data_IF_676983909702
#
_entry.id   IF_676983909702
#
_cell.length_a   1.000
_cell.length_b   1.000
_cell.length_c   1.000
_cell.angle_alpha   90.00
_cell.angle_beta   90.00
_cell.angle_gamma   90.00
#
_symmetry.space_group_name_H-M   'P 1'
#
loop_
_entity.id
_entity.type
_entity.pdbx_description
1 polymer ?
#
# COMPACT_ATOMS: atom_id res chain seq x y z
N UNK A 1 -14.25 9.90 10.16
CA UNK A 1 -14.55 10.31 8.65
C UNK A 1 -14.21 9.21 7.49
N UNK A 2 -13.35 8.42 8.00
CA UNK A 2 -13.28 7.14 7.35
C UNK A 2 -14.40 6.13 7.01
N UNK A 3 -15.04 5.34 8.43
CA UNK A 3 -16.29 4.88 9.05
C UNK A 3 -17.55 5.29 7.93
N UNK A 4 -17.17 6.76 8.23
CA UNK A 4 -18.80 7.05 7.38
C UNK A 4 -18.92 7.27 5.68
N UNK A 5 -17.59 7.12 5.19
CA UNK A 5 -17.37 7.01 3.91
C UNK A 5 -17.06 5.49 3.55
N UNK A 6 -17.23 4.64 3.90
CA UNK A 6 -17.48 3.00 3.98
C UNK A 6 -18.84 2.79 3.69
N UNK A 7 -19.95 3.18 5.16
CA UNK A 7 -20.98 3.09 5.29
C UNK A 7 -21.66 3.74 3.96
N UNK A 8 -21.08 4.76 4.06
CA UNK A 8 -22.06 5.59 2.92
C UNK A 8 -21.78 4.69 1.43
N UNK A 9 -20.39 4.14 0.90
CA UNK A 9 -20.22 3.25 -0.16
C UNK A 9 -21.01 1.69 -0.02
N UNK A 10 -21.36 1.43 1.16
CA UNK A 10 -22.22 0.30 1.56
C UNK A 10 -23.31 0.00 1.48
N UNK A 11 -23.57 1.20 2.01
CA UNK A 11 -25.37 1.88 1.13
C UNK A 11 -25.86 1.93 -0.23
N UNK A 12 -24.90 2.81 -0.90
CA UNK A 12 -24.98 3.70 -2.36
C UNK A 12 -23.83 3.26 -2.93
N UNK A 13 -23.43 2.00 -3.43
CA UNK A 13 -21.83 1.70 -4.15
C UNK A 13 -21.64 3.15 -4.88
N UNK A 14 -20.83 3.45 -5.58
CA UNK A 14 -20.34 4.61 -6.47
C UNK A 14 -20.84 3.48 -7.88
N UNK A 15 -20.81 4.26 -9.11
CA UNK A 15 -20.69 3.78 -10.35
C UNK A 15 -19.96 3.14 -10.16
N UNK A 16 -19.69 1.70 -11.17
CA UNK A 16 -18.69 0.67 -11.12
C UNK A 16 -18.97 -0.21 -12.33
N UNK A 17 -17.67 -0.48 -13.30
CA UNK A 17 -17.66 -1.07 -14.05
C UNK A 17 -17.78 -2.29 -13.74
N UNK A 18 -18.12 -3.97 -13.76
CA UNK A 18 -18.11 -5.03 -13.63
C UNK A 18 -17.35 -5.85 -14.76
N UNK A 19 -16.30 -6.48 -14.23
CA UNK A 19 -15.74 -6.62 -16.11
C UNK A 19 -15.06 -8.23 -15.51
N UNK A 20 -14.73 -9.21 -16.30
CA UNK A 20 -14.46 -10.95 -16.01
C UNK A 20 -13.12 -10.64 -14.73
N UNK A 21 -12.11 -10.12 -14.63
CA UNK A 21 -11.01 -9.91 -14.22
C UNK A 21 -11.19 -8.89 -13.06
N UNK A 22 -11.47 -7.79 -12.67
CA UNK A 22 -11.62 -6.71 -11.89
C UNK A 22 -13.07 -5.78 -11.87
N UNK A 23 -13.37 -4.98 -11.05
CA UNK A 23 -14.27 -3.91 -10.98
C UNK A 23 -13.28 -2.67 -11.12
N UNK A 24 -13.94 -1.96 -12.14
CA UNK A 24 -13.30 -0.24 -11.75
C UNK A 24 -14.28 0.57 -11.34
N UNK A 25 -14.19 1.35 -10.32
CA UNK A 25 -15.06 2.05 -9.56
C UNK A 25 -14.88 3.67 -9.55
N UNK A 26 -15.69 4.29 -10.39
CA UNK A 26 -15.73 6.01 -10.13
C UNK A 26 -14.85 6.92 -9.28
N UNK A 27 -13.59 7.32 -9.43
CA UNK A 27 -13.09 7.89 -8.56
C UNK A 27 -13.99 8.71 -7.71
N UNK A 28 -13.59 9.06 -6.46
CA UNK A 28 -14.83 9.79 -5.22
C UNK A 28 -13.60 10.98 -5.50
N UNK A 29 -13.90 12.58 -5.23
CA UNK A 29 -13.42 13.45 -4.85
C UNK A 29 -13.13 13.24 -3.17
N UNK A 30 -12.28 13.30 -2.82
CA UNK A 30 -11.55 13.02 -1.16
C UNK A 30 -11.75 14.45 -0.26
N UNK A 31 -12.59 14.20 0.25
CA UNK A 31 -13.10 15.93 1.21
C UNK A 31 -11.91 16.36 1.72
N UNK A 32 -10.75 15.48 1.72
CA UNK A 32 -9.25 16.07 2.33
C UNK A 32 -8.38 16.37 1.22
N UNK A 33 -8.39 16.39 0.12
CA UNK A 33 -7.78 17.28 -0.81
C UNK A 33 -8.12 18.47 -1.41
N UNK A 34 -6.89 19.04 -1.55
CA UNK A 34 -7.37 20.86 -2.36
C UNK A 34 -7.40 21.25 -3.52
N UNK A 35 -6.72 19.69 -4.15
CA UNK A 35 -6.42 19.23 -5.71
C UNK A 35 -6.51 17.57 -5.97
N UNK A 36 -6.99 17.02 -7.26
CA UNK A 36 -6.34 15.99 -7.42
C UNK A 36 -4.89 15.66 -6.90
N UNK A 37 -5.02 14.05 -6.44
CA UNK A 37 -3.76 14.32 -6.27
C UNK A 37 -3.05 13.38 -7.89
N UNK A 38 -1.85 13.62 -7.62
CA UNK A 38 -0.80 13.35 -9.05
C UNK A 38 0.24 12.71 -8.41
N UNK A 39 0.42 11.34 -8.80
CA UNK A 39 1.98 10.55 -8.71
C UNK A 39 3.41 11.05 -9.34
N UNK A 40 3.89 11.21 -8.70
CA UNK A 40 5.09 11.90 -9.23
C UNK A 40 6.63 11.08 -8.63
N UNK A 41 7.49 12.07 -8.82
CA UNK A 41 9.09 11.40 -8.33
C UNK A 41 9.02 10.01 -9.36
N UNK A 42 9.38 9.46 -10.15
CA UNK A 42 9.67 8.05 -11.40
C UNK A 42 11.45 7.85 -10.59
N UNK A 43 12.01 8.59 -10.21
CA UNK A 43 13.60 7.92 -9.73
C UNK A 43 14.23 6.65 -9.89
N UNK A 44 13.29 6.13 -9.10
CA UNK A 44 13.53 4.66 -8.51
C UNK A 44 12.30 3.88 -9.10
N UNK A 45 11.67 4.08 -10.37
CA UNK A 45 10.75 3.80 -11.29
C UNK A 45 11.24 2.45 -12.04
N UNK A 46 10.66 0.76 -12.34
CA UNK A 46 11.18 0.11 -13.14
C UNK A 46 10.01 0.04 -14.30
N UNK A 47 10.47 -0.08 -15.58
CA UNK A 47 10.38 -0.87 -16.09
C UNK A 47 9.98 -2.41 -16.45
N UNK A 48 8.88 -2.88 -17.08
CA UNK A 48 8.45 -3.87 -16.85
C UNK A 48 7.14 -4.67 -17.13
N UNK A 49 7.27 -6.23 -17.85
CA UNK A 49 6.18 -6.45 -18.57
C UNK A 49 4.94 -6.94 -17.06
N UNK A 50 3.87 -7.05 -17.50
CA UNK A 50 2.93 -7.50 -16.67
C UNK A 50 3.13 -9.33 -16.36
N UNK A 51 3.74 -8.90 -14.60
CA UNK A 51 4.08 -10.25 -13.98
C UNK A 51 5.88 -10.55 -14.26
N UNK A 52 6.46 -9.38 -14.69
CA UNK A 52 7.84 -9.54 -14.66
C UNK A 52 8.43 -9.39 -13.26
N UNK A 53 9.23 -10.12 -12.80
CA UNK A 53 9.79 -10.67 -11.04
C UNK A 53 11.07 -9.59 -10.82
N UNK A 54 11.65 -9.13 -10.18
CA UNK A 54 12.84 -8.71 -9.74
C UNK A 54 13.15 -8.94 -8.24
N UNK A 55 14.27 -8.54 -7.68
CA UNK A 55 14.85 -8.93 -6.87
C UNK A 55 16.11 -7.96 -5.77
N UNK A 56 16.09 -7.06 -6.81
CA UNK A 56 16.64 -5.64 -6.03
C UNK A 56 16.00 -5.04 -4.74
N UNK A 57 16.66 -4.32 -3.97
CA UNK A 57 16.67 -3.63 -2.76
C UNK A 57 15.50 -2.40 -3.11
N UNK A 58 14.19 -2.59 -2.90
CA UNK A 58 13.65 -1.29 -3.92
C UNK A 58 12.65 -1.01 -2.24
N UNK A 59 11.89 0.39 -2.41
CA UNK A 59 10.77 1.06 -1.82
C UNK A 59 12.01 1.79 -0.44
N UNK A 60 10.86 3.14 -0.10
CA UNK A 60 11.55 3.60 1.27
C UNK A 60 11.06 2.86 2.42
N UNK A 61 11.39 2.58 3.27
CA UNK A 61 11.78 1.60 4.63
C UNK A 61 10.27 1.09 5.06
N UNK A 62 9.72 2.41 5.93
CA UNK A 62 8.31 2.06 6.59
C UNK A 62 7.05 1.87 5.34
N UNK A 63 6.98 1.73 4.30
CA UNK A 63 6.28 1.40 3.51
C UNK A 63 7.18 0.19 2.55
N UNK A 64 7.40 -0.20 2.64
CA UNK A 64 8.46 -1.99 2.22
C UNK A 64 7.45 -2.86 2.25
N UNK A 65 7.34 -3.38 1.14
CA UNK A 65 6.77 -5.09 1.07
C UNK A 65 7.02 -5.95 1.66
N UNK A 66 6.32 -6.75 2.28
CA UNK A 66 6.90 -8.20 3.11
C UNK A 66 7.99 -8.73 2.15
N UNK A 67 7.60 -9.43 1.22
CA UNK A 67 8.21 -10.18 0.12
C UNK A 67 9.41 -9.49 0.03
N UNK A 68 9.79 -7.91 -0.38
CA UNK A 68 10.83 -6.70 -0.59
C UNK A 68 11.92 -7.83 0.99
N UNK A 69 11.06 -7.25 2.02
CA UNK A 69 12.06 -7.82 3.42
C UNK A 69 12.39 -8.78 3.53
N UNK A 70 11.59 -9.15 2.94
CA UNK A 70 12.17 -11.53 3.29
C UNK A 70 13.19 -11.21 1.55
N UNK A 71 13.75 -10.55 1.48
CA UNK A 71 14.39 -11.12 0.08
C UNK A 71 14.12 -11.71 -0.66
N UNK A 72 12.51 -12.09 -1.26
CA UNK A 72 11.87 -12.44 -2.22
C UNK A 72 12.03 -11.95 -3.83
N UNK A 73 11.26 -12.52 -4.71
CA UNK A 73 10.79 -11.88 -5.93
C UNK A 73 9.76 -11.02 -5.58
N UNK A 74 9.61 -10.13 -6.45
CA UNK A 74 8.68 -9.25 -6.14
C UNK A 74 8.09 -8.94 -7.54
N UNK A 75 6.96 -7.84 -7.94
CA UNK A 75 6.24 -7.40 -9.16
C UNK A 75 5.83 -6.50 -8.49
N UNK A 76 4.83 -5.91 -9.54
CA UNK A 76 4.10 -4.37 -9.46
C UNK A 76 3.14 -4.35 -8.42
N UNK A 77 3.10 -6.03 -7.57
CA UNK A 77 2.09 -5.60 -5.85
C UNK A 77 2.27 -4.99 -4.88
N UNK A 78 3.68 -4.63 -5.02
CA UNK A 78 4.24 -3.88 -4.00
C UNK A 78 4.14 -2.62 -3.98
N UNK A 79 3.94 -2.20 -5.06
CA UNK A 79 3.12 -0.73 -5.14
C UNK A 79 1.74 -0.69 -4.60
N UNK A 80 0.81 -1.92 -4.67
CA UNK A 80 -0.36 -2.36 -3.91
C UNK A 80 -0.38 -2.06 -2.52
N UNK A 81 1.00 -2.48 -2.62
CA UNK A 81 0.90 -2.78 -1.04
C UNK A 81 1.36 -1.23 -0.10
N UNK A 82 2.18 -0.60 -0.87
CA UNK A 82 2.75 0.64 -0.25
C UNK A 82 1.79 1.61 -0.17
N UNK A 83 0.39 1.95 -1.37
CA UNK A 83 -0.67 2.46 -1.63
C UNK A 83 -1.58 2.43 -0.38
N UNK A 84 -1.72 0.82 -0.07
CA UNK A 84 -2.23 0.14 1.48
C UNK A 84 -1.59 1.18 2.67
N UNK A 85 -0.60 1.03 3.08
CA UNK A 85 0.31 1.61 4.40
C UNK A 85 0.18 3.23 4.48
N UNK A 86 0.35 3.69 2.88
CA UNK A 86 -0.15 5.18 2.93
C UNK A 86 -1.61 5.67 3.07
N UNK A 87 -2.32 5.17 2.44
CA UNK A 87 -3.67 5.33 2.91
C UNK A 87 -3.93 5.27 4.60
N UNK A 88 -3.64 4.47 5.14
CA UNK A 88 -3.42 4.01 6.90
C UNK A 88 -3.16 5.55 7.23
N UNK A 89 -1.69 5.93 6.71
CA UNK A 89 -0.50 6.60 7.23
C UNK A 89 -1.86 7.96 7.17
N UNK A 90 -2.49 8.38 6.02
CA UNK A 90 -3.44 9.63 5.69
C UNK A 90 -4.32 9.95 6.66
N UNK A 91 -5.33 8.73 6.90
CA UNK A 91 -6.07 8.67 7.89
C UNK A 91 -5.64 8.40 9.51
N UNK A 92 -5.12 7.84 9.82
CA UNK A 92 -4.52 7.64 11.19
C UNK A 92 -3.63 8.09 11.54
N UNK A 93 -3.24 9.71 12.62
CA UNK A 93 -2.53 10.54 12.46
C UNK A 93 -1.35 9.39 13.20
N UNK A 94 -0.43 8.41 12.44
CA UNK A 94 0.48 7.52 12.97
C UNK A 94 0.41 6.24 11.91
N UNK A 95 2.23 6.02 11.76
CA UNK A 95 2.47 4.79 10.97
C UNK A 95 1.81 3.80 11.42
N UNK A 96 1.57 2.99 10.14
CA UNK A 96 0.62 1.12 10.37
C UNK A 96 1.86 0.48 10.54
N UNK A 97 3.24 0.57 9.90
CA UNK A 97 4.34 -0.35 10.52
C UNK A 97 5.85 1.01 10.61
N UNK A 98 5.93 1.32 12.01
CA UNK A 98 6.99 2.46 12.84
C UNK A 98 8.53 2.15 12.21
N UNK A 99 8.37 0.66 11.85
CA UNK A 99 9.80 -0.05 11.26
C UNK A 99 11.20 0.57 11.75
N UNK A 100 11.03 1.67 12.78
CA UNK A 100 12.37 2.07 13.19
C UNK A 100 12.52 1.78 14.68
N UNK A 101 13.91 1.72 15.24
CA UNK A 101 14.17 1.63 16.22
C UNK A 101 15.40 2.76 16.21
N UNK A 102 15.49 3.73 17.52
CA UNK A 102 16.09 4.69 17.82
C UNK A 102 16.69 5.67 16.34
N UNK A 103 15.74 5.45 15.19
CA UNK A 103 15.96 6.21 14.35
C UNK A 103 16.55 5.68 13.16
N UNK A 104 16.58 4.43 13.62
CA UNK A 104 17.22 3.20 12.24
C UNK A 104 16.62 2.20 11.80
N UNK A 105 16.18 2.13 10.87
CA UNK A 105 15.07 1.28 9.96
C UNK A 105 15.65 0.05 10.45
N UNK A 106 15.08 -1.11 11.09
CA UNK A 106 15.32 -2.11 11.67
C UNK A 106 14.47 -3.16 10.93
N UNK A 107 14.12 -4.35 9.97
CA UNK A 107 13.72 -4.89 9.01
C UNK A 107 12.88 -6.26 9.59
N UNK A 108 14.02 -6.59 10.76
CA UNK A 108 13.31 -7.34 12.08
C UNK A 108 11.79 -7.20 12.77
N UNK A 109 12.05 -5.69 13.29
CA UNK A 109 11.01 -5.03 13.64
C UNK A 109 9.58 -4.85 13.18
N UNK A 110 10.03 -4.50 11.77
CA UNK A 110 9.51 -3.67 10.61
C UNK A 110 8.48 -5.49 10.71
N UNK A 111 9.05 -6.45 10.23
CA UNK A 111 8.47 -7.95 9.94
C UNK A 111 7.68 -8.27 10.91
N UNK A 112 8.21 -8.20 12.37
CA UNK A 112 7.64 -8.95 13.52
C UNK A 112 6.15 -7.77 13.77
N UNK A 113 6.22 -6.39 13.09
CA UNK A 113 5.36 -5.69 13.25
C UNK A 113 3.35 -6.19 12.44
N UNK A 114 4.62 -6.18 10.83
CA UNK A 114 3.54 -7.03 10.63
C UNK A 114 2.89 -8.28 10.56
N UNK A 115 3.60 -9.53 10.89
CA UNK A 115 3.09 -10.48 11.49
C UNK A 115 2.07 -10.46 13.16
N UNK A 116 2.15 -9.14 13.82
CA UNK A 116 1.64 -9.06 15.32
C UNK A 116 0.44 -8.54 14.56
N UNK A 117 0.10 -7.63 13.50
CA UNK A 117 -0.71 -7.43 12.76
C UNK A 117 -1.86 -8.51 11.71
N UNK A 118 -1.09 -9.08 10.98
CA UNK A 118 -1.69 -9.82 9.94
C UNK A 118 -1.99 -10.90 10.45
N UNK A 119 -0.98 -11.76 11.30
CA UNK A 119 -0.84 -13.37 11.57
C UNK A 119 0.95 -13.76 11.07
N UNK A 120 1.25 -14.80 11.08
CA UNK A 120 2.28 -15.34 10.20
C UNK A 120 2.18 -15.34 8.66
N UNK A 121 2.99 -15.88 8.27
CA UNK A 121 3.57 -15.67 6.61
C UNK A 121 2.29 -17.17 6.20
N UNK A 122 2.30 -17.11 5.19
CA UNK A 122 1.62 -18.29 4.45
C UNK A 122 2.64 -19.22 4.14
N UNK A 123 2.14 -20.37 4.68
CA UNK A 123 2.92 -21.77 4.25
C UNK A 123 3.35 -21.99 2.82
#
# INVERSE_FOLDING_TARGET
MLANLEETERLNPSPRKVLDDRVIHLSYTMPTSYKDPVITDFGAAYLGEPGQKYRDDVMPGAYRAPEVLAGMEWDSKIDIWSIGVMIWDLFEDGNLFPAYRNGHLDDELHFAQMIALMGPPPK
#
